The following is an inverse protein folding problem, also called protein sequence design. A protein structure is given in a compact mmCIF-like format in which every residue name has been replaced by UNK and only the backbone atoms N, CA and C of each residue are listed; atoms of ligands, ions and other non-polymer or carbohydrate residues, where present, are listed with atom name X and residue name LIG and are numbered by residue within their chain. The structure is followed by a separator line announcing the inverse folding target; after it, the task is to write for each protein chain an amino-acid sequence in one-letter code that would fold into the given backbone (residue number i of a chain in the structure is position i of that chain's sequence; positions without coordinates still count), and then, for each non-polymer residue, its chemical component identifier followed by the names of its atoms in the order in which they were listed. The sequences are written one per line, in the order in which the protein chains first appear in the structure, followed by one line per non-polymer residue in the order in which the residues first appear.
data_IF_322439135879
#
_entry.id   IF_322439135879
#
_cell.length_a   1.000
_cell.length_b   1.000
_cell.length_c   1.000
_cell.angle_alpha   90.00
_cell.angle_beta   90.00
_cell.angle_gamma   90.00
#
_symmetry.space_group_name_H-M   'P 1'
#
loop_
_entity.id
_entity.type
_entity.pdbx_description
1 polymer ?
#
# COMPACT_ATOMS: atom_id res chain seq x y z
N UNK A 1 3.62 -10.77 -2.99
CA UNK A 1 2.45 -9.94 -2.76
C UNK A 1 2.46 -9.36 -1.45
N UNK A 2 2.29 -9.41 -0.71
CA UNK A 2 2.15 -8.94 0.63
C UNK A 2 3.26 -7.34 0.86
N UNK A 3 4.50 -7.85 0.61
CA UNK A 3 5.25 -7.51 0.40
C UNK A 3 5.15 -6.19 -0.11
N UNK A 4 4.70 -5.74 -1.10
CA UNK A 4 4.39 -4.89 -2.34
C UNK A 4 2.93 -4.27 -1.72
N UNK A 5 2.10 -5.03 -1.49
CA UNK A 5 0.79 -4.37 -0.55
C UNK A 5 1.42 -3.55 0.84
N UNK A 6 2.90 -3.85 1.79
CA UNK A 6 2.97 -3.31 2.72
C UNK A 6 3.61 -1.63 2.64
N UNK A 7 4.33 -2.12 1.51
CA UNK A 7 4.62 -0.69 0.38
C UNK A 7 4.07 -0.21 -0.07
N UNK A 8 2.74 -0.25 -0.16
CA UNK A 8 1.97 0.41 -1.19
C UNK A 8 2.51 0.36 -2.63
N UNK A 9 2.86 -1.04 -3.17
CA UNK A 9 3.38 -0.56 -4.48
C UNK A 9 2.21 -1.35 -5.34
N UNK A 10 1.87 -0.59 -6.45
CA UNK A 10 0.78 -1.11 -6.73
C UNK A 10 1.03 -2.28 -8.14
N UNK A 11 2.12 -2.03 -8.69
CA UNK A 11 2.39 -2.65 -9.77
C UNK A 11 3.00 -3.87 -9.22
N UNK A 12 4.05 -4.03 -8.28
CA UNK A 12 4.51 -5.44 -7.60
C UNK A 12 3.20 -6.25 -7.26
N UNK A 13 2.44 -5.72 -6.49
CA UNK A 13 1.26 -6.20 -6.46
C UNK A 13 0.36 -6.79 -7.33
N UNK A 14 0.35 -5.83 -8.46
CA UNK A 14 -0.46 -6.63 -9.66
C UNK A 14 0.44 -7.52 -10.74
N UNK A 15 2.03 -7.32 -10.69
CA UNK A 15 2.52 -8.77 -11.50
C UNK A 15 2.81 -9.91 -10.37
N UNK A 16 2.24 -9.64 -9.39
CA UNK A 16 1.97 -10.78 -8.21
C UNK A 16 0.66 -11.42 -7.78
N UNK A 17 -0.35 -11.09 -8.64
CA UNK A 17 -1.50 -11.31 -8.84
C UNK A 17 -1.41 -13.14 -9.41
N UNK A 18 -2.42 -13.50 -8.94
CA UNK A 18 -2.71 -14.71 -9.73
C UNK A 18 -3.50 -14.40 -11.44
N UNK A 19 -4.07 -13.18 -11.16
CA UNK A 19 -4.73 -12.54 -13.04
C UNK A 19 -4.48 -11.32 -12.60
N UNK A 20 -3.11 -10.30 -13.28
CA UNK A 20 -2.88 -9.09 -13.01
C UNK A 20 -3.78 -8.59 -13.96
N UNK A 21 -4.35 -8.42 -15.07
CA UNK A 21 -5.16 -7.68 -15.50
C UNK A 21 -6.60 -7.75 -15.51
N UNK A 22 -7.28 -8.70 -14.65
CA UNK A 22 -8.20 -8.70 -13.86
C UNK A 22 -7.88 -7.60 -12.71
N UNK A 23 -7.29 -7.56 -11.97
CA UNK A 23 -6.67 -7.31 -10.07
C UNK A 23 -6.83 -5.19 -11.26
N UNK A 24 -6.06 -5.38 -12.09
CA UNK A 24 -5.88 -3.66 -12.49
C UNK A 24 -7.10 -3.26 -13.10
N UNK A 25 -7.98 -3.89 -13.31
CA UNK A 25 -9.21 -3.89 -13.83
C UNK A 25 -10.33 -3.45 -12.66
N UNK A 26 -10.34 -3.97 -11.60
CA UNK A 26 -10.94 -3.73 -10.05
C UNK A 26 -10.42 -2.61 -9.47
N UNK A 27 -9.58 -2.26 -9.53
CA UNK A 27 -8.38 -1.20 -8.76
C UNK A 27 -8.87 0.07 -9.64
N UNK A 28 -9.02 0.24 -10.84
CA UNK A 28 -9.03 1.31 -12.10
C UNK A 28 -10.60 1.42 -11.91
N UNK A 29 -11.50 0.56 -11.61
CA UNK A 29 -13.18 0.78 -12.05
C UNK A 29 -13.59 1.98 -11.26
N UNK A 30 -13.30 2.58 -10.01
CA UNK A 30 -13.82 3.68 -9.37
C UNK A 30 -12.97 4.63 -10.10
N UNK A 31 -12.18 4.78 -10.49
CA UNK A 31 -12.03 6.44 -11.46
C UNK A 31 -10.84 7.44 -10.23
N UNK A 32 -10.97 6.68 -9.35
CA UNK A 32 -9.55 7.58 -8.44
C UNK A 32 -8.41 6.71 -7.88
N UNK A 33 -7.42 7.76 -8.35
CA UNK A 33 -5.93 8.03 -8.29
C UNK A 33 -5.60 8.53 -6.82
N UNK A 34 -5.37 7.66 -6.25
CA UNK A 34 -4.84 7.36 -4.64
C UNK A 34 -3.61 6.74 -4.26
N UNK A 35 -2.84 6.55 -3.55
CA UNK A 35 -1.90 5.92 -3.30
C UNK A 35 -2.46 4.45 -2.20
N UNK A 36 -3.59 4.88 -2.07
CA UNK A 36 -4.31 3.31 -1.08
C UNK A 36 -5.49 2.94 -2.18
N UNK A 37 -6.24 2.04 -0.85
CA UNK A 37 -7.49 1.98 -2.06
C UNK A 37 -8.36 2.46 -1.70
N UNK A 38 -9.42 2.48 -2.70
CA UNK A 38 -10.79 3.36 -2.46
C UNK A 38 -11.77 2.69 -1.13
N UNK A 39 -11.09 2.24 -0.37
CA UNK A 39 -11.83 1.40 0.31
C UNK A 39 -12.00 1.66 1.89
N UNK A 40 -10.81 2.76 1.98
CA UNK A 40 -10.26 3.37 3.71
C UNK A 40 -9.44 4.72 3.11
N UNK A 41 -9.59 5.05 2.05
CA UNK A 41 -8.94 6.34 1.38
C UNK A 41 -8.04 6.57 2.29
N UNK A 42 -8.14 7.64 3.07
CA UNK A 42 -7.12 8.66 3.78
C UNK A 42 -6.86 8.03 5.11
N UNK A 43 -7.83 7.10 5.72
CA UNK A 43 -7.36 6.27 6.89
C UNK A 43 -6.89 5.18 6.30
N UNK A 44 -6.20 4.77 5.40
CA UNK A 44 -5.68 3.55 5.18
C UNK A 44 -4.10 3.21 6.53
N UNK A 45 -5.07 1.73 7.02
CA UNK A 45 -4.21 1.40 7.98
C UNK A 45 -2.89 0.83 8.02
N UNK A 46 -2.88 -0.05 6.38
CA UNK A 46 -1.02 -0.34 6.15
C UNK A 46 -0.12 1.65 6.21
N UNK A 47 -0.43 2.59 5.85
CA UNK A 47 -0.03 3.73 5.36
C UNK A 47 0.36 4.66 7.28
N UNK A 48 -0.85 4.69 7.96
CA UNK A 48 -0.71 5.09 8.90
C UNK A 48 0.10 4.13 9.79
N UNK A 49 0.13 2.78 9.94
CA UNK A 49 1.05 1.87 10.48
C UNK A 49 2.63 2.36 9.89
N UNK A 50 2.65 2.18 8.85
CA UNK A 50 3.89 2.79 7.98
C UNK A 50 4.51 4.13 8.72
N UNK A 51 4.00 5.20 8.81
CA UNK A 51 3.93 6.24 9.24
C UNK A 51 4.76 6.23 10.32
N UNK A 52 3.78 5.30 11.22
CA UNK A 52 3.95 5.60 13.10
C UNK A 52 5.36 4.96 12.97
N UNK A 53 5.39 3.56 12.58
CA UNK A 53 6.74 3.09 12.31
C UNK A 53 7.75 3.52 11.84
N UNK A 54 8.24 4.47 11.50
CA UNK A 54 8.96 5.58 10.42
C UNK A 54 9.13 6.37 11.82
N UNK A 55 8.50 7.00 12.25
CA UNK A 55 8.25 8.14 13.37
C UNK A 55 9.33 7.62 14.79
N UNK A 56 9.11 6.23 14.97
CA UNK A 56 9.23 5.28 15.86
C UNK A 56 10.77 5.10 16.03
N UNK A 57 11.36 4.95 14.43
CA UNK A 57 12.67 4.59 14.20
C UNK A 57 13.21 6.10 14.30
N UNK A 58 12.80 6.75 13.82
CA UNK A 58 13.16 8.58 14.19
C UNK A 58 13.59 8.85 15.19
N UNK A 59 12.90 8.21 15.97
CA UNK A 59 13.08 8.57 17.73
C UNK A 59 14.23 7.81 18.75
N UNK A 60 14.64 6.51 17.80
CA UNK A 60 15.29 5.60 18.21
C UNK A 60 17.01 5.00 17.48
N UNK A 61 17.85 6.06 17.49
CA UNK A 61 18.98 5.80 17.43
C UNK A 61 19.59 4.35 17.07
N UNK A 62 19.06 3.51 17.72
CA UNK A 62 19.64 1.80 18.08
C UNK A 62 18.78 1.11 17.07
N UNK A 63 17.70 1.85 16.25
CA UNK A 63 16.86 0.90 15.46
C UNK A 63 17.23 1.39 13.65
N UNK A 64 18.39 2.16 13.68
CA UNK A 64 18.28 2.98 12.09
C UNK A 64 19.49 2.01 11.45
#
# INVERSE_FOLDING_TARGET
MSRARAALDWDGQFQAAINPARAKQIRHRRGLETDTCTMCSELCAIRLAKEAMEKERDKDPKRA
#
